data_IF_311441857641
#
_entry.id   IF_311441857641
#
_cell.length_a   1.000
_cell.length_b   1.000
_cell.length_c   1.000
_cell.angle_alpha   90.00
_cell.angle_beta   90.00
_cell.angle_gamma   90.00
#
_symmetry.space_group_name_H-M   'P 1'
#
loop_
_entity.id
_entity.type
_entity.pdbx_description
1 polymer ?
#
# COMPACT_ATOMS: atom_id res chain seq x y z
N UNK A 1 48.81 -57.40 63.41
CA UNK A 1 48.30 -58.57 62.44
C UNK A 1 47.25 -58.20 61.43
N UNK A 2 47.81 -57.89 60.13
CA UNK A 2 46.96 -59.06 59.17
C UNK A 2 45.69 -58.09 58.21
N UNK A 3 44.97 -58.10 57.12
CA UNK A 3 45.75 -58.54 56.10
C UNK A 3 45.62 -57.64 54.90
N UNK A 4 46.05 -57.49 54.08
CA UNK A 4 45.92 -56.97 52.54
C UNK A 4 44.60 -57.88 51.87
N UNK A 5 43.66 -56.90 51.52
CA UNK A 5 42.98 -57.02 50.12
C UNK A 5 42.94 -56.43 49.33
N UNK A 6 43.48 -56.52 47.88
CA UNK A 6 43.39 -55.72 46.40
C UNK A 6 42.26 -55.53 46.19
N UNK A 7 41.35 -55.00 45.61
CA UNK A 7 40.30 -54.70 44.41
C UNK A 7 40.88 -54.13 43.38
N UNK A 8 40.70 -55.14 42.79
CA UNK A 8 41.35 -54.36 40.94
C UNK A 8 40.22 -53.27 40.94
N UNK A 9 41.13 -52.31 40.15
CA UNK A 9 40.17 -51.29 39.31
C UNK A 9 39.36 -51.79 38.20
N UNK A 10 38.36 -52.06 37.61
CA UNK A 10 37.45 -52.36 36.21
C UNK A 10 37.47 -50.83 35.86
N UNK A 11 38.05 -50.78 34.58
CA UNK A 11 37.97 -49.58 33.84
C UNK A 11 36.77 -49.97 32.90
N UNK A 12 35.50 -49.18 33.05
CA UNK A 12 34.02 -49.10 32.39
C UNK A 12 34.82 -47.82 31.40
N UNK A 13 34.48 -48.19 30.29
CA UNK A 13 34.82 -47.13 28.53
C UNK A 13 33.32 -46.87 28.79
N UNK A 14 33.40 -45.68 28.76
CA UNK A 14 31.83 -45.04 28.60
C UNK A 14 31.93 -44.23 26.96
N UNK A 15 30.51 -45.02 26.28
CA UNK A 15 30.80 -44.57 25.18
C UNK A 15 30.39 -43.26 24.63
N UNK A 16 31.30 -42.56 23.99
CA UNK A 16 30.98 -40.60 23.52
C UNK A 16 30.63 -41.07 22.35
N UNK A 17 29.28 -40.24 23.01
CA UNK A 17 28.38 -40.38 21.54
C UNK A 17 28.46 -38.49 21.05
N UNK A 18 29.44 -38.78 20.04
CA UNK A 18 29.42 -37.39 19.50
C UNK A 18 27.79 -37.15 18.96
N UNK A 19 27.08 -35.72 19.43
CA UNK A 19 26.31 -35.44 19.20
C UNK A 19 26.75 -34.68 18.00
N UNK A 20 26.40 -35.30 16.58
CA UNK A 20 26.50 -34.38 15.27
C UNK A 20 25.34 -32.94 15.51
N UNK A 21 25.94 -31.84 15.71
CA UNK A 21 24.91 -31.13 15.92
C UNK A 21 24.60 -30.75 14.01
N UNK A 22 23.37 -31.34 13.64
CA UNK A 22 22.77 -31.13 12.60
C UNK A 22 23.28 -29.62 12.33
N UNK A 23 23.86 -28.72 11.86
CA UNK A 23 23.83 -27.45 10.88
C UNK A 23 22.61 -27.35 10.25
N UNK A 24 21.64 -26.32 11.05
CA UNK A 24 20.30 -26.06 10.20
C UNK A 24 21.67 -25.45 8.99
N UNK A 25 20.29 -25.99 7.81
CA UNK A 25 21.10 -25.80 6.41
C UNK A 25 20.74 -24.47 6.57
N UNK A 26 21.76 -23.23 6.27
CA UNK A 26 21.43 -21.74 6.20
C UNK A 26 21.49 -21.49 4.92
N UNK A 27 20.47 -22.24 4.09
CA UNK A 27 20.33 -21.66 2.54
C UNK A 27 19.62 -20.03 3.15
N UNK A 28 20.20 -19.18 2.52
CA UNK A 28 19.57 -17.72 2.79
C UNK A 28 18.10 -18.21 2.12
N UNK A 29 16.87 -17.19 2.70
CA UNK A 29 15.81 -17.23 2.70
C UNK A 29 15.46 -16.97 1.21
N UNK A 30 14.59 -17.80 0.16
CA UNK A 30 14.20 -17.57 -1.36
C UNK A 30 13.98 -16.18 -1.32
N UNK A 31 14.71 -15.55 -2.57
CA UNK A 31 14.42 -14.28 -2.57
C UNK A 31 12.72 -13.76 -3.52
N UNK A 32 12.30 -13.03 -3.46
CA UNK A 32 11.02 -12.21 -3.95
C UNK A 32 10.61 -12.91 -5.18
N UNK A 33 11.81 -12.53 -6.14
CA UNK A 33 12.17 -12.63 -7.26
C UNK A 33 11.69 -13.94 -7.98
N UNK A 34 13.22 -15.01 -7.13
CA UNK A 34 13.25 -16.31 -7.54
C UNK A 34 12.01 -16.90 -7.19
N UNK A 35 11.60 -16.79 -6.55
CA UNK A 35 9.88 -17.15 -6.10
C UNK A 35 9.12 -16.79 -6.93
N UNK A 36 8.64 -15.76 -7.29
CA UNK A 36 7.90 -15.23 -8.46
C UNK A 36 8.09 -16.17 -9.74
N UNK A 37 9.09 -15.97 -10.17
CA UNK A 37 9.88 -16.97 -11.26
C UNK A 37 9.59 -18.27 -11.11
N UNK A 38 9.82 -18.93 -9.73
CA UNK A 38 9.47 -20.46 -9.40
C UNK A 38 8.09 -21.18 -9.80
N UNK A 39 7.17 -20.17 -8.50
CA UNK A 39 5.76 -20.37 -8.48
C UNK A 39 4.85 -19.77 -9.84
N UNK A 40 5.59 -19.14 -10.23
CA UNK A 40 4.62 -18.09 -11.74
C UNK A 40 3.10 -17.59 -11.06
N UNK A 41 3.74 -16.55 -9.82
CA UNK A 41 2.48 -15.97 -9.16
C UNK A 41 3.15 -14.88 -8.60
N UNK A 42 2.17 -13.95 -8.67
CA UNK A 42 2.60 -12.70 -8.08
C UNK A 42 1.48 -12.09 -6.87
N UNK A 43 1.63 -11.85 -5.90
CA UNK A 43 0.96 -12.03 -4.74
C UNK A 43 0.60 -9.85 -4.56
N UNK A 44 0.09 -9.71 -4.54
CA UNK A 44 -0.70 -8.34 -4.23
C UNK A 44 -1.49 -7.97 -3.41
N UNK A 45 -1.09 -7.27 -2.65
CA UNK A 45 -2.57 -6.47 -1.61
C UNK A 45 -3.45 -5.53 -2.58
N UNK A 46 -4.75 -5.85 -2.35
CA UNK A 46 -6.05 -5.35 -3.08
C UNK A 46 -7.13 -4.44 -1.74
N UNK A 47 -7.20 -3.64 -2.41
CA UNK A 47 -7.74 -2.52 -1.26
C UNK A 47 -9.23 -2.36 -1.93
N UNK A 48 -10.15 -2.22 -1.30
CA UNK A 48 -11.83 -2.63 -1.84
C UNK A 48 -11.52 -0.89 -1.41
N UNK A 49 -12.61 -0.32 -1.65
CA UNK A 49 -12.97 1.14 -1.92
C UNK A 49 -12.07 1.98 -2.26
N UNK A 50 -10.48 2.03 -3.19
CA UNK A 50 -9.45 2.20 -3.80
C UNK A 50 -9.81 3.10 -4.63
N UNK A 51 -10.51 2.59 -5.02
CA UNK A 51 -10.97 3.46 -6.94
C UNK A 51 -10.57 4.59 -7.31
N UNK A 52 -9.95 4.59 -8.21
CA UNK A 52 -9.51 4.33 -9.60
C UNK A 52 -8.56 3.04 -9.16
N UNK A 53 -8.11 2.72 -8.34
CA UNK A 53 -6.86 1.69 -8.64
C UNK A 53 -7.09 0.48 -8.18
N UNK A 54 -8.29 0.19 -7.67
CA UNK A 54 -8.72 -0.81 -6.96
C UNK A 54 -10.60 -0.76 -7.30
N UNK A 55 -11.21 -1.95 -8.30
CA UNK A 55 -12.18 -1.66 -7.95
C UNK A 55 -12.90 -3.56 -7.82
N UNK A 56 -13.71 -4.02 -7.40
CA UNK A 56 -13.92 -4.79 -6.84
C UNK A 56 -15.27 -5.14 -7.18
N UNK A 57 -15.81 -5.74 -7.91
CA UNK A 57 -17.10 -6.27 -8.70
C UNK A 57 -17.83 -7.38 -7.19
N UNK A 58 -18.49 -7.03 -6.51
CA UNK A 58 -19.33 -7.55 -5.56
C UNK A 58 -20.16 -8.78 -6.04
N UNK A 59 -20.56 -8.80 -7.18
CA UNK A 59 -21.03 -10.22 -7.97
C UNK A 59 -20.43 -11.36 -8.14
N UNK A 60 -19.30 -10.81 -8.98
CA UNK A 60 -18.36 -11.54 -9.61
C UNK A 60 -17.02 -11.85 -8.51
N UNK A 61 -17.06 -10.82 -7.48
CA UNK A 61 -15.49 -11.05 -7.00
C UNK A 61 -13.88 -10.52 -7.46
N UNK A 62 -14.70 -10.41 -8.85
CA UNK A 62 -13.05 -10.09 -9.66
C UNK A 62 -12.64 -8.34 -9.46
N UNK A 63 -12.00 -8.19 -9.99
CA UNK A 63 -10.57 -6.73 -9.58
C UNK A 63 -10.54 -6.73 -10.94
N UNK A 64 -10.44 -5.02 -10.74
CA UNK A 64 -10.19 -4.30 -12.29
C UNK A 64 -9.60 -2.64 -11.90
N UNK A 65 -9.00 -2.29 -12.69
CA UNK A 65 -8.44 -0.76 -12.46
C UNK A 65 -6.88 -1.05 -12.19
N UNK A 66 -6.46 0.37 -12.54
CA UNK A 66 -4.87 0.50 -12.62
C UNK A 66 -3.95 -0.43 -12.41
N UNK A 67 -3.99 0.01 -11.04
CA UNK A 67 -3.15 -1.36 -10.06
C UNK A 67 -3.25 -3.04 -10.43
N UNK A 68 -4.81 -3.25 -10.55
CA UNK A 68 -4.84 -4.52 -11.48
C UNK A 68 -4.33 -5.04 -12.44
N UNK A 69 -4.24 -3.71 -13.42
CA UNK A 69 -3.64 -3.85 -14.54
C UNK A 69 -2.20 -3.68 -14.94
N UNK A 70 -1.59 -2.82 -14.40
CA UNK A 70 -0.16 -2.67 -13.69
C UNK A 70 0.38 -4.44 -12.98
N UNK A 71 -0.13 -5.10 -12.31
CA UNK A 71 0.19 -6.17 -11.56
C UNK A 71 -0.19 -7.62 -12.39
N UNK A 72 -0.95 -7.11 -13.62
CA UNK A 72 -1.60 -8.24 -14.83
C UNK A 72 0.04 -8.11 -15.57
N UNK A 73 0.25 -7.09 -16.43
CA UNK A 73 1.39 -6.64 -17.37
C UNK A 73 2.94 -7.75 -16.39
N UNK A 74 3.09 -7.04 -15.15
CA UNK A 74 4.45 -7.21 -14.35
C UNK A 74 3.92 -8.96 -13.95
N UNK A 75 2.90 -9.76 -13.73
CA UNK A 75 3.11 -11.10 -13.72
C UNK A 75 3.13 -11.61 -15.00
N UNK A 76 2.65 -10.93 -15.90
CA UNK A 76 3.01 -11.62 -17.79
C UNK A 76 4.13 -11.87 -18.22
N UNK A 77 5.31 -10.87 -17.24
CA UNK A 77 6.78 -10.67 -18.23
C UNK A 77 7.47 -12.26 -17.06
N UNK A 78 6.59 -12.64 -16.03
CA UNK A 78 7.40 -14.15 -15.86
C UNK A 78 6.23 -15.54 -16.40
N UNK A 79 5.53 -15.17 -17.41
CA UNK A 79 4.37 -16.11 -17.25
C UNK A 79 3.39 -16.17 -16.49
N UNK A 80 2.94 -15.75 -15.72
CA UNK A 80 2.34 -15.79 -14.37
C UNK A 80 1.25 -15.41 -14.29
N UNK A 81 0.76 -15.26 -12.78
CA UNK A 81 -0.90 -15.26 -12.47
C UNK A 81 -0.80 -13.83 -11.58
N UNK A 82 -1.77 -13.23 -11.07
CA UNK A 82 -2.05 -12.42 -9.85
C UNK A 82 -3.00 -13.20 -8.71
N UNK A 83 -2.26 -13.39 -7.49
CA UNK A 83 -3.09 -13.76 -6.42
C UNK A 83 -3.62 -12.58 -5.40
N UNK A 84 -4.73 -11.91 -5.17
CA UNK A 84 -5.20 -10.88 -4.41
C UNK A 84 -5.43 -11.15 -2.82
N UNK A 85 -4.29 -10.45 -2.08
CA UNK A 85 -4.61 -10.23 -0.68
C UNK A 85 -5.69 -9.18 -0.61
N UNK A 86 -6.79 -9.25 0.14
CA UNK A 86 -7.46 -7.96 0.83
C UNK A 86 -6.80 -6.94 2.06
N UNK A 87 -6.43 -6.38 1.61
CA UNK A 87 -5.97 -5.31 2.70
C UNK A 87 -6.08 -3.86 3.08
N UNK A 88 -5.70 -2.83 3.60
CA UNK A 88 -5.82 -1.61 3.70
C UNK A 88 -3.61 -1.11 3.53
N UNK A 89 -3.86 0.23 3.07
CA UNK A 89 -2.29 0.50 3.34
C UNK A 89 -1.27 0.75 4.22
N UNK A 90 -1.89 0.57 5.30
CA UNK A 90 -1.45 0.19 7.08
C UNK A 90 -1.31 -1.05 6.75
N UNK A 91 -1.64 -2.08 6.70
CA UNK A 91 -1.78 -3.43 6.69
C UNK A 91 -0.76 -4.04 5.63
N UNK A 92 -0.99 -3.39 4.13
CA UNK A 92 -0.16 -4.24 3.28
C UNK A 92 1.56 -3.93 3.68
N UNK A 93 1.68 -3.23 3.96
CA UNK A 93 2.94 -2.82 5.33
C UNK A 93 3.44 -4.12 5.49
N UNK A 94 2.52 -3.93 6.54
CA UNK A 94 2.96 -5.65 7.87
C UNK A 94 2.90 -6.89 6.73
N UNK A 95 1.89 -7.39 5.40
CA UNK A 95 1.92 -7.87 4.57
C UNK A 95 3.12 -8.21 4.00
N UNK A 96 3.85 -7.08 3.57
CA UNK A 96 4.86 -7.19 3.04
C UNK A 96 5.70 -7.56 3.74
N UNK A 97 5.81 -7.31 5.05
CA UNK A 97 7.29 -7.75 6.45
C UNK A 97 6.88 -9.06 6.76
N UNK A 98 5.83 -9.67 6.63
CA UNK A 98 5.59 -11.06 6.91
C UNK A 98 5.32 -12.10 5.62
N UNK A 99 5.75 -11.52 4.89
CA UNK A 99 5.98 -12.17 3.03
C UNK A 99 5.01 -12.48 2.81
N UNK A 100 3.63 -12.41 3.04
CA UNK A 100 2.25 -12.47 2.92
C UNK A 100 1.81 -12.20 1.16
N UNK A 101 2.31 -11.22 0.96
CA UNK A 101 2.80 -10.43 -0.78
C UNK A 101 3.91 -10.39 -1.26
N UNK A 102 3.90 -9.94 -2.18
CA UNK A 102 5.59 -9.45 -2.55
C UNK A 102 4.90 -8.01 -3.57
N UNK A 103 3.73 -7.62 -3.49
CA UNK A 103 4.19 -5.98 -4.06
C UNK A 103 2.61 -5.04 -3.44
N UNK A 104 3.01 -3.98 -2.94
CA UNK A 104 1.80 -3.66 -3.20
C UNK A 104 1.96 -1.94 -3.58
N UNK A 105 1.17 -1.60 -4.21
CA UNK A 105 1.01 -0.57 -5.41
C UNK A 105 0.41 0.48 -4.34
N UNK A 106 0.49 1.57 -5.41
CA UNK A 106 -0.06 3.02 -4.12
C UNK A 106 0.47 3.80 -3.34
N UNK A 107 1.64 2.74 -2.89
CA UNK A 107 1.64 3.50 -1.56
C UNK A 107 3.24 4.42 -1.73
N UNK A 108 2.81 5.38 -0.27
CA UNK A 108 3.61 7.09 -0.43
C UNK A 108 5.08 6.31 0.49
N UNK A 109 6.34 6.57 0.08
CA UNK A 109 7.45 6.24 0.71
C UNK A 109 7.86 7.45 2.02
N UNK A 110 6.67 6.89 3.08
CA UNK A 110 7.26 8.07 4.28
C UNK A 110 8.36 7.12 4.89
N UNK A 111 9.12 7.95 5.70
CA UNK A 111 10.29 7.80 6.43
C UNK A 111 10.03 6.41 7.23
N UNK A 112 8.75 6.58 7.64
CA UNK A 112 8.76 5.45 9.20
C UNK A 112 8.36 4.22 8.31
N UNK A 113 7.90 4.32 7.03
CA UNK A 113 7.89 2.94 6.13
C UNK A 113 9.02 2.19 5.84
N UNK A 114 9.97 3.09 5.09
CA UNK A 114 11.12 2.91 4.59
C UNK A 114 12.16 2.31 5.01
N UNK A 115 12.11 3.05 6.60
CA UNK A 115 12.87 1.61 7.85
C UNK A 115 12.49 0.39 7.73
N UNK A 116 11.48 -0.19 7.31
CA UNK A 116 11.15 -1.64 7.26
C UNK A 116 10.32 -2.42 5.89
N UNK A 117 10.32 -1.04 4.91
CA UNK A 117 10.14 -1.75 3.26
C UNK A 117 10.87 -1.37 2.63
N UNK A 118 11.11 -1.74 1.48
CA UNK A 118 11.80 -1.08 0.25
C UNK A 118 10.60 -0.06 -0.52
N UNK A 119 11.27 0.51 -1.55
CA UNK A 119 9.76 1.18 -2.52
C UNK A 119 10.46 1.23 -3.78
N UNK A 120 9.83 1.45 -4.93
CA UNK A 120 10.15 1.67 -6.37
C UNK A 120 10.81 3.26 -6.43
N UNK A 121 11.09 3.37 -7.94
CA UNK A 121 10.72 4.66 -8.41
C UNK A 121 8.94 5.18 -8.60
N UNK A 122 8.92 6.59 -8.23
CA UNK A 122 7.63 6.48 -8.16
C UNK A 122 7.21 6.46 -9.26
N UNK A 123 5.75 6.38 -9.88
CA UNK A 123 5.45 6.34 -11.22
C UNK A 123 4.18 6.96 -11.53
N UNK A 124 3.83 7.97 -10.69
CA UNK A 124 3.28 9.80 -10.41
C UNK A 124 3.42 10.07 -9.47
N UNK A 125 3.09 11.78 -9.16
CA UNK A 125 3.05 12.65 -8.06
C UNK A 125 1.25 12.76 -8.14
N UNK A 126 0.54 13.10 -6.78
CA UNK A 126 -0.46 13.20 -7.07
C UNK A 126 -0.72 14.30 -5.38
N UNK A 127 -1.59 15.12 -5.75
CA UNK A 127 -1.88 15.97 -4.79
C UNK A 127 -3.14 15.37 -4.29
N UNK A 128 -2.93 16.21 -2.74
CA UNK A 128 -3.86 16.06 -2.37
C UNK A 128 -5.38 17.27 -2.21
N UNK A 129 -6.51 16.59 -1.80
CA UNK A 129 -7.44 17.79 -2.05
C UNK A 129 -8.65 16.95 -0.56
N UNK A 130 -9.85 17.44 -0.91
CA UNK A 130 -11.12 16.96 0.39
C UNK A 130 -12.21 17.09 -1.07
N UNK A 131 -12.95 15.91 0.01
CA UNK A 131 -14.62 16.20 -0.65
C UNK A 131 -15.04 16.13 0.59
N UNK A 132 -15.75 17.54 0.14
CA UNK A 132 -17.06 17.66 1.40
C UNK A 132 -18.43 16.89 1.23
N UNK A 133 -19.46 17.28 2.40
CA UNK A 133 -20.60 16.98 2.38
C UNK A 133 -21.12 18.29 1.65
N UNK A 134 -22.19 18.44 1.13
CA UNK A 134 -23.04 19.35 0.34
C UNK A 134 -22.73 20.86 0.79
N UNK A 135 -22.58 21.89 -0.03
CA UNK A 135 -22.02 23.08 1.33
C UNK A 135 -21.05 23.40 1.72
N UNK A 136 -20.27 22.50 1.86
CA UNK A 136 -18.87 22.44 2.65
C UNK A 136 -17.65 22.76 1.68
N UNK A 137 -16.63 23.90 1.77
CA UNK A 137 -16.21 24.24 0.90
C UNK A 137 -14.84 24.71 1.54
N UNK A 138 -13.22 24.05 1.22
CA UNK A 138 -12.53 24.56 1.49
C UNK A 138 -11.50 24.62 0.57
N UNK A 139 -10.43 25.90 0.19
CA UNK A 139 -9.70 25.42 -0.72
C UNK A 139 -8.08 25.33 -0.09
N UNK A 140 -7.91 25.54 0.95
CA UNK A 140 -7.07 25.98 1.80
C UNK A 140 -6.68 24.85 3.11
N UNK A 141 -5.67 24.56 3.07
CA UNK A 141 -5.60 23.89 4.78
C UNK A 141 -6.01 24.54 6.63
N UNK A 142 -5.63 25.84 6.05
CA UNK A 142 -6.00 26.99 7.07
C UNK A 142 -7.72 27.10 7.55
N UNK A 143 -8.29 26.44 6.68
CA UNK A 143 -9.95 26.38 6.67
C UNK A 143 -9.96 25.44 7.15
N UNK A 144 -9.68 24.46 7.19
CA UNK A 144 -9.60 22.57 7.80
C UNK A 144 -9.33 23.04 9.15
N UNK A 145 -8.16 24.11 9.26
CA UNK A 145 -7.42 24.01 10.80
C UNK A 145 -8.53 24.62 11.83
N UNK A 146 -9.64 24.19 12.26
CA UNK A 146 -10.66 24.72 12.98
C UNK A 146 -11.24 23.67 14.02
N UNK A 147 -11.38 23.75 15.29
CA UNK A 147 -11.77 22.62 16.18
C UNK A 147 -13.69 22.06 15.90
N UNK A 148 -14.32 23.26 15.30
CA UNK A 148 -15.71 22.80 14.71
C UNK A 148 -15.47 22.03 13.44
N UNK A 149 -14.58 21.85 12.32
CA UNK A 149 -14.23 20.85 11.34
C UNK A 149 -13.50 19.58 11.57
N UNK A 150 -14.59 18.78 10.75
CA UNK A 150 -14.67 17.26 11.51
C UNK A 150 -14.43 16.72 9.78
N UNK A 151 -12.79 15.80 10.31
CA UNK A 151 -12.04 15.22 8.40
C UNK A 151 -12.23 14.23 8.78
N UNK A 152 -12.70 13.52 8.02
CA UNK A 152 -12.30 12.06 7.95
C UNK A 152 -11.14 11.76 7.42
N UNK A 153 -10.89 10.50 7.92
CA UNK A 153 -9.09 9.96 7.11
C UNK A 153 -9.49 8.53 7.10
N UNK A 154 -8.56 7.85 6.48
CA UNK A 154 -8.23 6.16 6.71
C UNK A 154 -7.18 5.86 7.64
N UNK A 155 -6.98 5.30 8.70
CA UNK A 155 -6.24 5.06 9.53
C UNK A 155 -4.82 4.20 8.95
N UNK A 156 -3.82 4.92 9.08
CA UNK A 156 -2.47 4.35 8.37
C UNK A 156 -2.61 4.98 7.11
N UNK A 157 -3.08 5.86 6.27
CA UNK A 157 -3.05 6.47 5.34
C UNK A 157 -1.86 7.63 5.51
N UNK A 158 -1.59 8.15 4.27
CA UNK A 158 -0.91 9.55 4.26
C UNK A 158 -1.90 10.71 4.18
N UNK A 159 -2.75 10.48 4.14
CA UNK A 159 -3.98 11.27 4.10
C UNK A 159 -4.33 12.13 5.75
N UNK A 160 -4.17 10.79 6.39
CA UNK A 160 -4.29 10.94 7.98
C UNK A 160 -2.84 12.06 8.48
N UNK A 161 -1.63 11.69 7.95
CA UNK A 161 -0.64 12.75 8.45
C UNK A 161 -0.52 13.59 7.77
N UNK A 162 -0.87 13.90 6.78
CA UNK A 162 -1.63 15.21 5.95
C UNK A 162 -2.75 15.99 6.38
N UNK A 163 -3.40 15.57 7.15
CA UNK A 163 -4.80 16.05 8.10
C UNK A 163 -4.20 16.43 9.34
N UNK A 164 -3.49 16.09 10.07
CA UNK A 164 -2.86 16.01 11.20
C UNK A 164 -1.98 16.89 11.31
N UNK A 165 -0.89 17.14 10.12
CA UNK A 165 0.21 17.84 9.91
C UNK A 165 -0.44 19.57 9.84
N UNK A 166 -1.72 19.71 8.84
CA UNK A 166 -1.49 21.03 8.20
C UNK A 166 -3.54 21.70 9.03
N UNK A 167 -4.08 20.49 9.28
CA UNK A 167 -4.80 20.68 10.13
C UNK A 167 -5.19 20.34 11.88
N UNK A 168 -4.22 20.56 12.60
CA UNK A 168 -3.88 20.08 14.14
C UNK A 168 -5.00 20.61 14.83
N UNK A 169 -5.81 21.42 14.97
CA UNK A 169 -7.30 21.96 15.36
C UNK A 169 -8.11 21.42 15.00
N UNK A 170 -8.16 20.88 13.92
CA UNK A 170 -9.78 19.63 13.13
C UNK A 170 -9.96 19.00 14.12
N UNK A 171 -10.82 18.43 14.41
CA UNK A 171 -11.58 16.94 15.11
C UNK A 171 -11.43 15.86 13.66
N UNK A 172 -10.34 15.06 14.17
CA UNK A 172 -9.96 14.36 13.18
C UNK A 172 -10.74 12.65 13.39
N UNK A 173 -11.81 12.01 12.35
CA UNK A 173 -12.04 10.99 12.72
C UNK A 173 -11.44 10.00 12.07
N UNK A 174 -10.61 8.94 12.39
CA UNK A 174 -10.06 8.02 11.81
C UNK A 174 -10.73 6.87 11.90
N UNK A 175 -10.93 6.24 10.44
CA UNK A 175 -11.71 5.51 10.20
C UNK A 175 -10.87 3.65 9.55
N UNK A 176 -10.94 2.84 9.57
CA UNK A 176 -10.63 1.45 9.06
C UNK A 176 -10.47 1.44 7.65
N UNK A 177 -12.45 1.90 7.24
CA UNK A 177 -11.95 1.48 5.70
C UNK A 177 -12.38 3.08 4.82
N UNK A 178 -12.00 3.19 3.39
CA UNK A 178 -12.17 4.15 2.88
C UNK A 178 -13.52 4.54 2.62
N UNK A 179 -14.36 3.25 2.51
CA UNK A 179 -15.88 3.93 2.94
C UNK A 179 -16.31 4.10 3.49
N UNK A 180 -15.78 3.62 4.95
CA UNK A 180 -16.36 4.01 6.15
C UNK A 180 -16.23 6.28 6.12
N UNK A 181 -14.85 6.03 5.99
CA UNK A 181 -14.86 7.95 5.36
C UNK A 181 -15.58 8.91 4.84
N UNK A 182 -16.17 7.67 3.38
CA UNK A 182 -16.98 8.60 3.08
C UNK A 182 -18.82 8.55 3.01
N UNK A 183 -19.00 7.39 3.43
CA UNK A 183 -20.31 7.62 4.25
C UNK A 183 -20.52 8.33 5.60
N UNK A 184 -18.94 8.65 6.68
CA UNK A 184 -19.09 9.70 7.38
C UNK A 184 -19.14 10.91 6.99
N UNK A 185 -18.99 11.53 5.69
CA UNK A 185 -19.39 12.52 5.26
C UNK A 185 -20.64 12.56 4.73
N UNK A 186 -21.25 11.65 3.72
CA UNK A 186 -22.99 11.12 3.38
C UNK A 186 -23.48 11.47 4.57
N UNK A 187 -23.16 11.27 5.82
CA UNK A 187 -23.87 11.04 7.17
C UNK A 187 -24.23 12.37 8.16
N UNK A 188 -23.29 13.17 7.36
CA UNK A 188 -22.66 14.52 8.03
C UNK A 188 -22.07 14.48 9.61
N UNK A 189 -21.44 13.13 9.44
CA UNK A 189 -20.64 12.76 11.08
C UNK A 189 -19.27 13.28 10.81
N UNK A 190 -18.86 13.69 9.38
CA UNK A 190 -18.20 14.52 9.25
C UNK A 190 -18.44 14.89 8.51
N UNK A 191 -17.36 16.16 8.17
CA UNK A 191 -17.70 17.92 7.53
C UNK A 191 -16.89 17.72 5.92
N UNK A 192 -15.65 16.92 5.60
CA UNK A 192 -15.21 16.42 4.47
C UNK A 192 -14.40 15.22 5.12
N UNK A 193 -13.50 14.97 3.80
CA UNK A 193 -12.61 13.64 3.94
C UNK A 193 -11.24 13.95 2.87
N UNK A 194 -10.28 13.74 3.46
CA UNK A 194 -9.00 14.37 2.67
C UNK A 194 -8.36 13.01 2.07
N UNK A 195 -8.58 13.05 0.41
CA UNK A 195 -8.26 12.25 -0.72
C UNK A 195 -7.12 12.52 -1.47
N UNK A 196 -6.46 11.86 -1.73
CA UNK A 196 -5.43 12.32 -3.21
C UNK A 196 -6.63 12.21 -4.70
N UNK A 197 -6.26 12.85 -5.37
CA UNK A 197 -6.83 13.74 -6.80
C UNK A 197 -7.85 12.40 -6.84
N UNK A 198 -7.22 11.32 -7.49
CA UNK A 198 -8.09 10.49 -8.49
C UNK A 198 -8.64 9.55 -7.88
N UNK A 199 -8.45 9.27 -6.41
CA UNK A 199 -9.64 9.12 -4.95
C UNK A 199 -10.43 9.77 -5.12
N UNK A 200 -10.26 10.85 -4.79
CA UNK A 200 -11.50 12.21 -4.32
C UNK A 200 -12.65 12.14 -6.03
N UNK A 201 -12.12 12.41 -6.89
CA UNK A 201 -12.78 12.39 -8.30
C UNK A 201 -13.88 11.30 -8.42
N UNK A 202 -13.06 10.15 -8.22
CA UNK A 202 -13.92 8.89 -8.11
C UNK A 202 -14.93 8.65 -7.24
N UNK A 203 -14.68 9.46 -6.24
CA UNK A 203 -15.83 9.53 -4.82
C UNK A 203 -16.60 10.38 -4.99
N UNK A 204 -16.59 11.33 -5.75
CA UNK A 204 -17.49 12.23 -6.03
C UNK A 204 -18.66 11.71 -7.11
N UNK A 205 -17.79 11.12 -8.01
CA UNK A 205 -18.72 10.28 -9.33
C UNK A 205 -19.50 9.31 -8.70
N UNK A 206 -19.04 8.74 -7.55
CA UNK A 206 -19.53 7.33 -7.11
C UNK A 206 -21.12 7.55 -6.29
N UNK A 207 -20.99 8.76 -5.80
CA UNK A 207 -21.99 9.55 -4.57
C UNK A 207 -21.89 10.92 -4.74
N UNK A 208 -23.25 10.84 -5.94
CA UNK A 208 -23.58 12.35 -6.18
C UNK A 208 -24.23 12.69 -5.07
N UNK A 209 -24.47 12.47 -3.62
CA UNK A 209 -24.86 13.06 -2.36
C UNK A 209 -23.87 13.72 -1.69
N UNK A 210 -22.36 13.55 -2.09
CA UNK A 210 -21.16 14.38 -1.45
C UNK A 210 -21.43 15.77 -2.65
N UNK A 211 -20.55 16.67 -2.04
CA UNK A 211 -20.08 17.86 -2.43
C UNK A 211 -19.07 17.78 -3.45
N UNK A 212 -18.40 18.46 -4.15
CA UNK A 212 -16.84 18.71 -5.30
C UNK A 212 -16.16 18.39 -4.94
N UNK A 213 -14.95 17.76 -5.42
CA UNK A 213 -13.63 17.20 -4.98
C UNK A 213 -12.98 19.02 -4.88
N UNK A 214 -12.06 19.26 -4.04
CA UNK A 214 -11.65 20.24 -3.97
C UNK A 214 -9.91 20.18 -3.83
N UNK A 215 -9.08 20.64 -4.60
CA UNK A 215 -7.62 20.85 -4.51
C UNK A 215 -7.45 21.92 -3.40
N UNK A 216 -6.49 21.26 -2.13
CA UNK A 216 -5.80 21.89 -1.07
C UNK A 216 -5.05 22.78 -1.54
N UNK A 217 -4.72 24.03 -1.15
CA UNK A 217 -3.30 24.86 -1.52
C UNK A 217 -2.96 25.41 0.04
N UNK A 218 -1.57 26.06 0.33
CA UNK A 218 -1.07 26.53 1.05
C UNK A 218 -0.62 25.66 2.23
N UNK A 219 0.14 24.90 2.26
CA UNK A 219 0.61 24.06 1.11
C UNK A 219 0.26 23.27 0.10
N UNK A 220 0.31 23.57 -1.15
CA UNK A 220 0.05 22.84 -2.07
C UNK A 220 0.97 21.19 -1.94
N UNK A 221 0.13 20.32 -1.38
CA UNK A 221 1.09 18.87 -1.01
C UNK A 221 0.52 17.89 -2.34
N UNK A 222 2.02 17.33 -2.69
CA UNK A 222 1.92 16.15 -3.56
C UNK A 222 2.75 15.54 -2.96
N UNK A 223 2.46 13.84 -3.26
CA UNK A 223 3.57 13.39 -2.75
C UNK A 223 4.15 11.86 -3.75
N UNK A 224 5.13 11.40 -3.66
CA UNK A 224 5.10 10.57 -5.23
C UNK A 224 4.52 8.87 -4.43
N UNK A 225 3.94 8.55 -5.91
CA UNK A 225 2.99 6.92 -5.49
C UNK A 225 4.17 6.02 -6.20
N UNK A 226 4.02 5.18 -5.22
CA UNK A 226 5.38 4.13 -5.31
C UNK A 226 4.77 2.54 -5.05
N UNK A 227 5.57 1.95 -5.65
CA UNK A 227 5.37 0.46 -5.45
C UNK A 227 5.95 0.09 -3.57
N UNK A 228 5.43 -0.28 -2.94
CA UNK A 228 6.79 -1.30 -1.65
C UNK A 228 6.25 -2.47 -2.46
N UNK A 229 7.80 -3.06 -1.25
CA UNK A 229 8.40 -4.33 -1.91
C UNK A 229 8.78 -4.59 -0.23
N UNK A 230 9.02 -5.82 -0.36
CA UNK A 230 9.70 -6.59 0.98
C UNK A 230 11.20 -6.19 1.45
N UNK A 231 11.49 -5.53 2.33
CA UNK A 231 13.11 -5.28 2.40
C UNK A 231 14.01 -6.75 2.50
N UNK A 232 14.84 -6.99 1.47
CA UNK A 232 15.91 -8.50 1.36
C UNK A 232 16.76 -7.88 1.16
N UNK A 233 18.16 -8.82 0.97
CA UNK A 233 19.26 -8.37 0.67
C UNK A 233 19.26 -8.18 -0.68
N UNK A 234 18.57 -9.30 -1.01
CA UNK A 234 18.17 -9.45 -2.53
C UNK A 234 18.12 -8.27 -2.88
N UNK A 235 18.37 -7.39 -4.06
CA UNK A 235 17.67 -6.40 -4.57
C UNK A 235 17.24 -6.13 -5.62
N UNK A 236 17.17 -7.45 -6.63
CA UNK A 236 16.77 -7.81 -7.87
C UNK A 236 15.32 -7.47 -8.18
N UNK A 237 14.44 -7.45 -7.20
CA UNK A 237 12.71 -7.12 -7.23
C UNK A 237 12.47 -6.21 -7.22
N UNK A 238 12.98 -5.36 -6.26
CA UNK A 238 12.71 -3.89 -6.65
C UNK A 238 13.58 -3.25 -7.89
N UNK A 239 14.52 -3.51 -8.15
CA UNK A 239 15.59 -2.79 -9.23
C UNK A 239 14.86 -3.38 -10.61
N UNK A 240 14.30 -4.58 -11.18
CA UNK A 240 13.37 -4.92 -11.71
C UNK A 240 11.99 -4.15 -12.12
N UNK A 241 11.08 -3.89 -10.73
CA UNK A 241 10.51 -2.92 -11.08
C UNK A 241 10.61 -1.67 -10.81
N UNK A 242 11.82 -1.35 -10.87
CA UNK A 242 12.44 0.21 -11.24
C UNK A 242 12.35 0.36 -11.80
N UNK A 243 13.46 -0.44 -13.56
CA UNK A 243 12.97 -0.75 -14.82
C UNK A 243 11.77 -0.62 -15.35
N UNK A 244 11.20 -1.30 -14.72
CA UNK A 244 9.37 -1.85 -15.38
C UNK A 244 8.89 -0.66 -15.35
N UNK A 245 8.69 0.58 -14.10
CA UNK A 245 8.65 1.48 -13.63
C UNK A 245 8.78 2.93 -14.93
N UNK A 246 10.60 3.02 -14.80
CA UNK A 246 10.85 3.74 -15.56
C UNK A 246 10.21 3.56 -17.09
N UNK A 247 10.51 2.62 -17.81
CA UNK A 247 9.78 1.93 -19.00
C UNK A 247 8.52 2.30 -19.26
N UNK A 248 7.54 1.86 -18.41
CA UNK A 248 6.36 2.34 -18.77
C UNK A 248 5.85 3.67 -18.47
N UNK A 249 6.44 4.51 -17.41
CA UNK A 249 6.38 6.29 -17.52
C UNK A 249 7.44 6.71 -18.96
N UNK A 250 8.14 6.44 -19.13
CA UNK A 250 8.82 6.30 -20.70
C UNK A 250 7.42 6.33 -22.04
N UNK A 251 6.79 5.43 -22.05
CA UNK A 251 5.51 5.01 -22.98
C UNK A 251 4.93 5.58 -22.50
N UNK A 252 4.16 6.13 -21.62
CA UNK A 252 2.94 6.91 -21.09
C UNK A 252 2.21 5.67 -20.60
N UNK A 253 2.34 4.42 -20.40
CA UNK A 253 1.16 3.36 -20.49
C UNK A 253 0.63 3.52 -19.16
N UNK A 254 1.70 3.75 -17.77
CA UNK A 254 0.87 4.14 -16.71
C UNK A 254 -0.22 5.14 -16.38
N UNK A 255 -0.01 5.87 -17.52
CA UNK A 255 -1.00 7.39 -17.72
C UNK A 255 -2.12 6.91 -18.14
N UNK A 256 -2.08 5.76 -19.38
CA UNK A 256 -3.34 4.85 -19.82
C UNK A 256 -3.71 4.32 -19.02
N UNK A 257 -3.50 3.52 -17.95
CA UNK A 257 -4.15 2.86 -17.09
C UNK A 257 -4.77 3.35 -15.96
N UNK A 258 -3.96 4.56 -15.97
CA UNK A 258 -4.58 5.24 -14.72
C UNK A 258 -6.39 5.94 -15.17
N UNK A 259 -6.36 6.58 -16.69
CA UNK A 259 -7.34 7.19 -17.13
C UNK A 259 -8.37 5.84 -17.31
N UNK A 260 -8.13 4.99 -17.54
CA UNK A 260 -8.57 3.62 -18.21
C UNK A 260 -9.51 3.10 -16.63
N UNK A 261 -8.96 3.14 -15.47
CA UNK A 261 -9.19 3.55 -14.43
C UNK A 261 -10.03 4.27 -13.77
N UNK A 262 -9.73 5.27 -14.16
CA UNK A 262 -10.34 6.34 -13.77
C UNK A 262 -12.11 6.59 -14.57
N UNK A 263 -12.03 6.19 -15.72
CA UNK A 263 -12.80 5.44 -16.82
C UNK A 263 -14.15 5.31 -16.66
N UNK A 264 -13.67 3.58 -16.16
CA UNK A 264 -14.31 2.88 -15.33
C UNK A 264 -15.45 2.97 -14.28
N UNK A 265 -14.79 4.32 -13.67
CA UNK A 265 -16.00 4.86 -12.26
C UNK A 265 -16.43 6.40 -12.88
N UNK A 266 -16.68 6.58 -14.12
CA UNK A 266 -16.85 7.59 -14.68
C UNK A 266 -16.69 9.09 -14.57
N UNK A 267 -15.29 8.55 -14.70
CA UNK A 267 -14.50 10.14 -14.43
C UNK A 267 -13.75 10.36 -15.54
N UNK A 268 -13.84 11.16 -16.38
CA UNK A 268 -13.79 12.12 -17.97
C UNK A 268 -12.63 12.79 -17.53
N UNK A 269 -11.60 12.76 -18.50
CA UNK A 269 -10.61 13.92 -18.61
C UNK A 269 -10.77 14.99 -18.44
N UNK A 270 -11.64 15.83 -18.77
CA UNK A 270 -12.38 16.78 -18.60
C UNK A 270 -12.62 17.13 -17.57
N UNK A 271 -13.08 16.01 -16.49
CA UNK A 271 -13.32 16.12 -14.72
C UNK A 271 -12.28 16.58 -14.11
N UNK A 272 -10.68 16.26 -14.80
CA UNK A 272 -9.39 16.60 -14.07
C UNK A 272 -9.22 17.84 -13.97
N UNK A 273 -8.82 18.32 -12.73
CA UNK A 273 -8.65 19.87 -12.47
C UNK A 273 -7.03 20.09 -13.63
N UNK A 274 -7.07 21.20 -13.90
CA UNK A 274 -5.79 21.47 -15.22
C UNK A 274 -4.69 21.37 -14.47
N UNK A 275 -4.54 21.94 -12.97
CA UNK A 275 -3.53 22.13 -12.63
C UNK A 275 -2.51 20.50 -12.23
N UNK A 276 -3.64 19.55 -12.31
CA UNK A 276 -2.96 18.28 -11.79
C UNK A 276 -2.71 17.84 -13.43
N UNK A 277 -1.19 16.87 -13.23
CA UNK A 277 -0.07 16.27 -13.98
C UNK A 277 0.04 15.03 -13.91
N UNK A 278 -0.29 13.54 -14.28
CA UNK A 278 -0.03 12.26 -14.03
C UNK A 278 1.40 11.83 -14.92
#
# INVERSE_FOLDING_TARGET
MLSRRLFAAGAAGAPTILAGAARADDQPAESTIDRIKRAKVLRIAALPGEAPYFNKDIASGGWSGMCIEMAKDIAGVFDGQVEYLESTYGNSVLDLQANKIDLAFSLNPTPKRALVIDFTHAFYLHGFGMVGKKGFHASNWSELNNPDVKVAVDIGSVHEIAARRFAPKATIIALKARDDCILAVQSGRADCVILAVNLGLTAVKKNPALGEFQMLHQPRVQLPTCMGVRMETDKRWRDFLNAWVDYNRGIQQIREWLYAGLAINGVKPEDVPSDVEF
#
